data_IF_786646361123
#
_entry.id   IF_786646361123
#
_cell.length_a   1.000
_cell.length_b   1.000
_cell.length_c   1.000
_cell.angle_alpha   90.00
_cell.angle_beta   90.00
_cell.angle_gamma   90.00
#
_symmetry.space_group_name_H-M   'P 1'
#
loop_
_entity.id
_entity.type
_entity.pdbx_description
1 polymer ?
#
# COMPACT_ATOMS: atom_id res chain seq x y z
N UNK A 1 -78.67 -53.40 -31.16
CA UNK A 1 -78.53 -52.28 -32.49
C UNK A 1 -77.94 -51.06 -31.89
N UNK A 2 -76.79 -50.21 -32.08
CA UNK A 2 -76.45 -49.29 -31.85
C UNK A 2 -77.80 -48.32 -31.57
N UNK A 3 -77.53 -46.49 -31.54
CA UNK A 3 -76.79 -46.34 -30.73
C UNK A 3 -76.61 -44.76 -29.42
N UNK A 4 -75.66 -44.08 -29.38
CA UNK A 4 -75.28 -42.83 -29.25
C UNK A 4 -76.13 -41.97 -27.87
N UNK A 5 -75.89 -41.04 -27.31
CA UNK A 5 -74.30 -40.67 -27.27
C UNK A 5 -74.59 -39.45 -26.40
N UNK A 6 -73.54 -38.92 -25.30
CA UNK A 6 -73.50 -37.37 -24.55
C UNK A 6 -72.99 -37.17 -23.06
N UNK A 7 -71.99 -36.99 -22.85
CA UNK A 7 -71.16 -35.80 -22.67
C UNK A 7 -71.08 -35.03 -21.56
N UNK A 8 -70.62 -34.97 -20.49
CA UNK A 8 -70.76 -33.83 -19.62
C UNK A 8 -69.24 -34.23 -18.82
N UNK A 9 -68.52 -32.90 -18.84
CA UNK A 9 -66.99 -32.63 -18.48
C UNK A 9 -66.86 -32.49 -17.02
N UNK A 10 -65.39 -32.73 -16.69
CA UNK A 10 -64.51 -32.80 -15.65
C UNK A 10 -64.58 -31.39 -14.92
N UNK A 11 -64.37 -31.06 -13.33
CA UNK A 11 -63.42 -30.24 -13.02
C UNK A 11 -62.98 -30.73 -11.74
N UNK A 12 -61.35 -31.46 -11.80
CA UNK A 12 -60.66 -31.79 -10.35
C UNK A 12 -59.69 -31.25 -10.44
N UNK A 13 -59.39 -30.07 -9.18
CA UNK A 13 -58.30 -29.63 -8.90
C UNK A 13 -57.41 -30.58 -8.33
N UNK A 14 -55.82 -30.51 -8.93
CA UNK A 14 -54.92 -31.00 -8.14
C UNK A 14 -53.91 -29.93 -7.66
N UNK A 15 -53.85 -30.40 -6.01
CA UNK A 15 -52.92 -29.16 -5.37
C UNK A 15 -51.86 -30.15 -5.50
N UNK A 16 -50.81 -29.51 -5.83
CA UNK A 16 -48.96 -29.64 -6.26
C UNK A 16 -48.40 -29.20 -4.98
N UNK A 17 -48.17 -30.08 -3.85
CA UNK A 17 -47.51 -29.62 -3.06
C UNK A 17 -46.10 -29.51 -3.56
N UNK A 18 -44.91 -28.18 -3.58
CA UNK A 18 -43.74 -28.14 -4.16
C UNK A 18 -42.79 -28.18 -2.82
N UNK A 19 -42.33 -29.38 -2.38
CA UNK A 19 -40.85 -29.55 -1.66
C UNK A 19 -40.05 -28.58 -2.30
N UNK A 20 -39.83 -27.58 -1.99
CA UNK A 20 -38.35 -26.60 -1.86
C UNK A 20 -37.49 -27.46 -1.56
N UNK A 21 -36.26 -27.97 -2.17
CA UNK A 21 -35.12 -28.24 -1.68
C UNK A 21 -34.28 -26.94 -1.96
N UNK A 22 -33.51 -26.79 -0.99
CA UNK A 22 -32.49 -25.62 -0.28
C UNK A 22 -31.75 -26.45 -0.88
N UNK A 23 -31.11 -26.19 -2.50
CA UNK A 23 -29.48 -26.29 -2.60
C UNK A 23 -28.84 -25.08 -1.89
N UNK A 24 -28.00 -25.64 -1.06
CA UNK A 24 -27.29 -25.08 -0.57
C UNK A 24 -26.44 -24.48 -1.67
N UNK A 25 -26.46 -22.74 -2.01
CA UNK A 25 -25.59 -22.35 -3.09
C UNK A 25 -24.15 -22.71 -2.17
N UNK A 26 -23.26 -23.60 -2.86
CA UNK A 26 -21.78 -23.48 -2.20
C UNK A 26 -21.49 -22.12 -3.36
N UNK A 27 -21.00 -21.48 -2.27
CA UNK A 27 -20.14 -20.32 -2.71
C UNK A 27 -19.10 -20.60 -3.72
N UNK A 28 -19.34 -20.01 -5.29
CA UNK A 28 -18.39 -19.76 -6.13
C UNK A 28 -17.00 -19.64 -5.90
N UNK A 29 -16.31 -20.69 -5.28
CA UNK A 29 -14.87 -19.95 -4.71
C UNK A 29 -14.59 -19.82 -6.69
N UNK A 30 -14.24 -18.50 -7.37
CA UNK A 30 -13.42 -18.10 -8.10
C UNK A 30 -12.11 -19.42 -8.65
N UNK A 31 -11.56 -19.06 -10.23
CA UNK A 31 -10.84 -19.96 -10.13
C UNK A 31 -9.33 -19.92 -9.25
N UNK A 32 -8.97 -21.43 -9.39
CA UNK A 32 -7.65 -21.44 -8.55
C UNK A 32 -6.41 -20.27 -9.27
N UNK A 33 -5.89 -19.86 -8.42
CA UNK A 33 -4.90 -19.05 -8.23
C UNK A 33 -3.92 -19.92 -8.94
N UNK A 34 -3.61 -19.54 -10.32
CA UNK A 34 -2.13 -20.47 -11.51
C UNK A 34 -0.64 -20.69 -10.25
N UNK A 35 -0.58 -22.14 -10.16
CA UNK A 35 0.77 -22.36 -9.82
C UNK A 35 2.05 -21.63 -10.12
N UNK A 36 2.02 -21.32 -11.54
CA UNK A 36 3.12 -21.45 -12.33
C UNK A 36 2.72 -19.78 -12.49
N UNK A 37 3.95 -19.26 -13.12
CA UNK A 37 4.14 -18.04 -13.83
C UNK A 37 3.44 -18.11 -15.29
N UNK A 38 2.56 -16.80 -15.68
CA UNK A 38 1.97 -16.81 -17.07
C UNK A 38 3.71 -16.34 -18.16
N UNK A 39 3.43 -17.38 -19.00
CA UNK A 39 4.95 -16.99 -20.08
C UNK A 39 4.45 -15.73 -20.84
N UNK A 40 3.56 -14.67 -20.55
CA UNK A 40 3.76 -13.33 -20.81
C UNK A 40 2.98 -12.39 -19.60
N UNK A 41 3.27 -11.36 -19.44
CA UNK A 41 2.82 -10.49 -19.22
C UNK A 41 1.12 -10.03 -19.91
N UNK A 42 0.23 -10.22 -19.23
CA UNK A 42 -1.04 -9.93 -19.78
C UNK A 42 -1.73 -8.44 -19.40
N UNK A 43 -1.07 -7.47 -18.66
CA UNK A 43 -1.59 -6.40 -18.06
C UNK A 43 -1.21 -5.37 -19.07
N UNK A 44 -2.50 -4.25 -19.00
CA UNK A 44 -1.94 -3.31 -20.50
C UNK A 44 -0.99 -2.20 -19.37
N UNK A 45 -0.65 -2.34 -18.35
CA UNK A 45 -0.21 -1.39 -17.94
C UNK A 45 1.21 -1.78 -16.88
N UNK A 46 1.97 -1.03 -16.32
CA UNK A 46 3.11 -1.16 -15.42
C UNK A 46 2.36 -1.71 -14.10
N UNK A 47 2.97 -3.28 -13.76
CA UNK A 47 2.71 -3.30 -12.61
C UNK A 47 1.33 -3.78 -11.69
N UNK A 48 0.30 -3.22 -11.96
CA UNK A 48 -1.15 -2.89 -11.67
C UNK A 48 -2.09 -4.74 -12.25
N UNK A 49 -1.34 -5.56 -12.88
CA UNK A 49 -2.28 -6.55 -13.34
C UNK A 49 -2.38 -8.00 -12.59
N UNK A 50 -3.48 -8.24 -11.68
CA UNK A 50 -3.49 -9.33 -11.16
C UNK A 50 -4.86 -9.41 -10.98
N UNK A 51 -5.65 -10.69 -10.87
CA UNK A 51 -6.42 -11.23 -10.45
C UNK A 51 -6.84 -10.75 -8.93
N UNK A 52 -8.23 -10.22 -8.55
CA UNK A 52 -8.63 -9.94 -7.47
C UNK A 52 -8.41 -11.45 -6.36
N UNK A 53 -7.98 -10.68 -5.11
CA UNK A 53 -7.34 -11.58 -4.09
C UNK A 53 -8.74 -12.86 -3.09
N UNK A 54 -9.76 -12.76 -4.17
CA UNK A 54 -10.95 -13.26 -3.74
C UNK A 54 -10.63 -14.42 -2.92
N UNK A 55 -11.39 -14.51 -1.58
CA UNK A 55 -11.41 -16.02 -0.51
C UNK A 55 -10.19 -16.33 0.23
N UNK A 56 -9.34 -15.21 -0.16
CA UNK A 56 -8.39 -14.64 1.57
C UNK A 56 -9.16 -13.62 2.19
N UNK A 57 -8.83 -14.21 3.98
CA UNK A 57 -9.31 -13.28 4.47
C UNK A 57 -8.38 -12.35 4.81
N UNK A 58 -8.77 -10.78 4.78
CA UNK A 58 -8.38 -9.89 5.36
C UNK A 58 -7.24 -9.26 3.40
N UNK A 59 -7.52 -9.88 2.43
CA UNK A 59 -6.79 -9.28 1.16
C UNK A 59 -7.46 -7.80 0.96
N UNK A 60 -8.72 -7.99 1.53
CA UNK A 60 -8.96 -5.89 1.22
C UNK A 60 -8.66 -5.49 2.23
N UNK A 61 -7.94 -5.68 2.90
CA UNK A 61 -6.96 -4.74 4.62
C UNK A 61 -5.36 -4.72 4.16
N UNK A 62 -4.78 -5.71 3.25
CA UNK A 62 -3.41 -5.57 3.21
C UNK A 62 -3.13 -6.49 2.01
N UNK A 63 -2.10 -5.91 1.39
CA UNK A 63 -1.45 -6.84 0.13
C UNK A 63 -1.49 -8.14 0.30
N UNK A 64 -0.63 -8.86 1.28
CA UNK A 64 -0.66 -10.00 1.58
C UNK A 64 -1.13 -10.10 3.16
N UNK A 65 -2.04 -10.99 3.51
CA UNK A 65 -2.88 -11.33 4.75
C UNK A 65 -1.61 -12.47 5.42
N UNK A 66 -1.78 -12.77 6.31
CA UNK A 66 -1.24 -14.17 6.91
C UNK A 66 0.09 -14.53 6.94
N UNK A 67 0.12 -15.51 6.91
CA UNK A 67 1.91 -16.50 6.67
C UNK A 67 1.87 -17.27 5.72
N UNK A 68 2.01 -16.88 4.41
CA UNK A 68 2.01 -17.66 3.75
C UNK A 68 3.56 -18.36 3.67
N UNK A 69 3.97 -19.20 3.06
CA UNK A 69 5.19 -20.53 3.26
C UNK A 69 5.67 -20.67 2.38
N UNK A 70 5.53 -19.95 0.80
CA UNK A 70 6.43 -19.49 -0.36
C UNK A 70 5.73 -18.20 -0.75
N UNK A 71 6.81 -18.03 -1.57
CA UNK A 71 6.39 -16.60 -2.71
C UNK A 71 7.13 -17.38 -3.98
N UNK A 72 6.62 -17.30 -4.78
CA UNK A 72 7.18 -17.27 -6.24
C UNK A 72 7.12 -15.76 -6.85
N UNK A 73 8.28 -15.55 -7.27
CA UNK A 73 8.53 -14.67 -8.05
C UNK A 73 8.51 -14.67 -9.59
N UNK A 74 7.90 -14.21 -10.22
CA UNK A 74 8.04 -13.98 -11.74
C UNK A 74 8.60 -12.51 -12.70
N UNK A 75 9.59 -12.41 -13.37
CA UNK A 75 9.75 -11.21 -13.92
C UNK A 75 9.74 -11.23 -15.24
N UNK A 76 9.31 -9.65 -15.82
CA UNK A 76 9.10 -9.69 -17.26
C UNK A 76 9.36 -8.13 -17.36
N UNK A 77 10.66 -8.11 -18.07
CA UNK A 77 11.64 -7.07 -18.40
C UNK A 77 10.92 -6.34 -19.45
N UNK A 78 10.97 -5.12 -19.90
CA UNK A 78 10.22 -4.50 -21.03
C UNK A 78 10.71 -3.00 -20.44
N UNK A 79 9.59 -1.78 -21.20
CA UNK A 79 10.01 -0.65 -21.22
C UNK A 79 8.75 -0.20 -20.91
N UNK A 80 9.10 0.72 -19.95
CA UNK A 80 7.56 1.77 -19.51
C UNK A 80 6.67 2.67 -20.69
N UNK A 81 7.28 3.07 -21.84
CA UNK A 81 7.04 3.37 -22.79
C UNK A 81 5.98 2.72 -23.46
N UNK A 82 6.01 1.73 -23.68
CA UNK A 82 4.52 0.20 -24.22
C UNK A 82 4.93 -1.02 -23.04
N UNK A 83 3.84 -0.61 -22.30
CA UNK A 83 3.98 -1.67 -21.34
C UNK A 83 2.62 -2.84 -22.44
N UNK A 84 2.96 -4.13 -22.14
CA UNK A 84 2.23 -4.94 -22.68
C UNK A 84 2.75 -6.10 -23.01
N UNK A 85 2.76 -7.61 -23.05
CA UNK A 85 2.77 -8.47 -23.31
C UNK A 85 4.28 -8.83 -23.66
N UNK A 86 5.41 -8.19 -22.56
CA UNK A 86 6.43 -8.70 -21.67
C UNK A 86 6.43 -10.36 -21.34
N UNK A 87 7.76 -10.86 -22.15
CA UNK A 87 8.04 -12.47 -21.78
C UNK A 87 8.28 -12.66 -20.39
N UNK A 88 8.23 -13.59 -20.24
CA UNK A 88 9.09 -14.50 -18.67
C UNK A 88 10.08 -14.29 -18.85
N UNK A 89 11.22 -13.88 -18.58
CA UNK A 89 12.71 -13.89 -18.73
C UNK A 89 13.12 -15.02 -17.17
N UNK A 90 12.18 -14.80 -16.22
CA UNK A 90 12.57 -16.13 -14.93
C UNK A 90 11.77 -15.92 -13.85
N UNK A 91 12.47 -16.84 -13.38
CA UNK A 91 11.44 -17.11 -11.70
C UNK A 91 12.32 -17.30 -10.80
N UNK A 92 11.90 -16.73 -9.57
CA UNK A 92 12.73 -17.15 -8.03
C UNK A 92 11.79 -17.78 -7.17
N UNK A 93 11.80 -18.56 -6.33
CA UNK A 93 10.71 -18.90 -5.32
C UNK A 93 11.55 -18.48 -4.01
N UNK A 94 10.90 -18.12 -3.02
CA UNK A 94 11.11 -18.04 -1.99
C UNK A 94 10.71 -18.56 -0.61
N UNK A 95 11.03 -19.98 -0.15
CA UNK A 95 10.48 -20.52 0.89
C UNK A 95 10.71 -19.96 2.20
N UNK A 96 12.13 -19.70 3.13
CA UNK A 96 12.40 -19.26 4.07
C UNK A 96 12.55 -17.69 4.39
N UNK A 97 12.05 -16.53 3.18
CA UNK A 97 11.95 -15.29 3.21
C UNK A 97 10.28 -14.80 2.52
N UNK A 98 9.72 -16.03 2.58
CA UNK A 98 8.14 -15.83 2.29
C UNK A 98 7.26 -15.16 3.28
N UNK A 99 7.13 -15.34 4.77
CA UNK A 99 6.73 -14.83 5.68
C UNK A 99 7.29 -13.11 5.91
N UNK A 100 8.73 -13.18 5.86
CA UNK A 100 9.33 -12.63 6.18
C UNK A 100 8.44 -11.20 4.88
N UNK A 101 8.71 -11.17 3.91
CA UNK A 101 7.71 -10.16 2.78
C UNK A 101 6.91 -9.99 2.60
N UNK A 102 5.72 -11.01 2.83
CA UNK A 102 4.00 -11.08 3.50
C UNK A 102 4.64 -10.19 4.25
N UNK A 103 4.73 -9.91 5.98
CA UNK A 103 4.61 -9.12 6.85
C UNK A 103 5.13 -7.83 6.48
N UNK A 104 6.49 -7.61 6.14
CA UNK A 104 6.74 -6.23 5.27
C UNK A 104 5.72 -5.66 4.35
N UNK A 105 5.45 -6.38 3.30
CA UNK A 105 4.25 -5.42 2.68
C UNK A 105 2.82 -5.07 3.35
N UNK A 106 2.37 -6.09 4.10
CA UNK A 106 1.54 -5.92 5.18
C UNK A 106 1.16 -5.10 5.51
N UNK A 107 2.36 -4.01 6.41
CA UNK A 107 2.98 -2.61 7.02
C UNK A 107 2.65 -1.66 5.44
N UNK A 108 2.42 -1.53 4.18
CA UNK A 108 2.37 -0.86 3.51
C UNK A 108 0.83 -0.28 3.42
N UNK A 109 0.24 1.24 3.33
CA UNK A 109 -0.65 1.77 3.17
C UNK A 109 -1.40 1.12 2.06
N UNK A 110 -2.39 1.02 2.33
CA UNK A 110 -3.20 0.79 1.30
C UNK A 110 -4.35 1.17 0.86
N UNK A 111 -4.99 1.19 -0.24
CA UNK A 111 -6.34 2.06 -0.79
C UNK A 111 -7.05 1.15 -1.94
N UNK A 112 -8.38 1.42 -1.95
CA UNK A 112 -9.54 0.64 -2.52
C UNK A 112 -9.22 1.36 -4.13
N UNK A 113 -8.64 2.51 -3.92
CA UNK A 113 -8.50 3.30 -5.03
C UNK A 113 -7.31 3.87 -5.51
N UNK A 114 -6.28 3.51 -5.31
CA UNK A 114 -5.01 4.20 -5.57
C UNK A 114 -4.93 4.94 -6.40
N UNK A 115 -5.58 6.04 -6.87
CA UNK A 115 -5.71 7.39 -8.23
C UNK A 115 -3.77 7.69 -7.98
N UNK A 116 -3.54 7.62 -9.62
CA UNK A 116 -2.11 7.82 -9.74
C UNK A 116 -1.64 9.15 -9.27
N UNK A 117 -1.03 9.29 -8.59
CA UNK A 117 -0.56 10.50 -8.59
C UNK A 117 0.12 11.14 -9.59
N UNK A 118 0.80 12.50 -9.78
CA UNK A 118 1.41 13.11 -10.84
C UNK A 118 2.54 11.91 -10.76
N UNK A 119 3.19 11.55 -12.54
CA UNK A 119 4.40 10.57 -12.16
C UNK A 119 5.14 11.10 -13.53
N UNK A 120 6.24 11.63 -13.46
CA UNK A 120 7.30 11.68 -14.72
C UNK A 120 7.06 10.76 -15.64
N UNK A 121 6.62 11.37 -16.67
CA UNK A 121 7.01 10.07 -17.92
C UNK A 121 7.82 9.81 -18.87
N UNK A 122 9.11 9.90 -18.17
CA UNK A 122 10.57 9.21 -18.58
C UNK A 122 10.17 8.26 -19.06
N UNK A 123 10.31 7.77 -20.28
CA UNK A 123 11.00 6.69 -20.97
C UNK A 123 12.01 5.65 -20.45
N UNK A 124 11.72 4.51 -20.20
CA UNK A 124 13.08 3.16 -19.73
C UNK A 124 12.56 2.03 -19.42
N UNK A 125 14.06 1.58 -18.83
CA UNK A 125 13.69 0.07 -18.31
C UNK A 125 12.79 -0.03 -17.44
N UNK A 126 12.05 -1.17 -17.56
CA UNK A 126 11.27 -2.08 -16.66
C UNK A 126 11.17 -2.83 -16.66
N UNK A 127 10.74 -3.57 -15.04
CA UNK A 127 10.67 -4.42 -15.51
C UNK A 127 9.18 -5.31 -13.90
N UNK A 128 8.36 -5.65 -15.06
CA UNK A 128 6.82 -6.28 -14.43
C UNK A 128 7.31 -7.08 -13.55
N UNK A 129 6.67 -7.41 -12.41
CA UNK A 129 6.57 -8.40 -11.93
C UNK A 129 5.49 -8.93 -10.93
N UNK A 130 5.07 -10.14 -11.23
CA UNK A 130 4.30 -11.22 -10.49
C UNK A 130 4.65 -12.53 -9.60
N UNK A 131 4.27 -11.99 -7.88
CA UNK A 131 4.32 -12.31 -7.17
C UNK A 131 3.28 -13.52 -6.46
N UNK A 132 3.34 -14.70 -6.64
CA UNK A 132 2.74 -15.54 -5.84
C UNK A 132 2.87 -15.82 -4.56
N UNK A 133 2.31 -15.71 -3.38
CA UNK A 133 1.70 -16.62 -2.15
C UNK A 133 1.19 -17.35 -2.05
N UNK A 134 1.82 -18.18 -1.57
CA UNK A 134 0.98 -19.47 -1.38
C UNK A 134 1.15 -19.81 0.12
N UNK A 135 -0.10 -20.56 0.56
CA UNK A 135 -0.78 -20.52 1.76
C UNK A 135 -0.70 -22.16 2.50
N UNK A 136 -0.70 -22.79 3.82
CA UNK A 136 -0.48 -24.12 4.10
C UNK A 136 -1.78 -24.76 3.76
N UNK A 137 -2.70 -24.03 3.44
CA UNK A 137 -4.17 -24.63 3.04
C UNK A 137 -4.17 -24.84 1.41
N UNK A 138 -3.09 -24.86 0.70
CA UNK A 138 -3.16 -24.32 -0.40
C UNK A 138 -4.02 -23.21 -1.48
N UNK A 139 -4.68 -22.47 -0.24
CA UNK A 139 -5.10 -21.30 -1.14
C UNK A 139 -3.86 -20.43 -1.46
N UNK A 140 -3.94 -19.74 -2.47
CA UNK A 140 -3.02 -18.62 -2.96
C UNK A 140 -3.05 -17.42 -3.52
N UNK A 141 -2.78 -16.16 -3.47
CA UNK A 141 -2.58 -14.63 -4.10
C UNK A 141 -1.80 -14.46 -4.72
N UNK A 142 -2.03 -13.69 -5.97
CA UNK A 142 -1.36 -12.92 -6.62
C UNK A 142 -0.93 -11.21 -6.29
N UNK A 143 0.52 -10.62 -5.93
CA UNK A 143 0.68 -9.27 -5.92
C UNK A 143 1.44 -9.06 -7.33
N UNK A 144 0.62 -7.90 -7.82
CA UNK A 144 1.55 -7.23 -9.05
C UNK A 144 2.46 -6.25 -8.64
N UNK A 145 3.53 -5.77 -8.88
CA UNK A 145 4.22 -4.93 -8.50
C UNK A 145 5.48 -4.43 -9.84
N UNK A 146 6.31 -3.88 -10.19
CA UNK A 146 7.53 -2.94 -10.87
C UNK A 146 8.06 -2.48 -10.37
N UNK A 147 9.53 -2.62 -11.19
CA UNK A 147 10.38 -1.84 -10.66
C UNK A 147 10.65 -0.79 -12.21
N UNK A 148 10.89 1.03 -12.16
CA UNK A 148 10.71 1.29 -13.33
C UNK A 148 11.48 2.86 -12.85
N UNK A 149 11.93 3.42 -14.08
CA UNK A 149 12.61 4.84 -13.87
C UNK A 149 11.82 6.25 -13.15
N UNK A 150 10.52 6.00 -12.88
CA UNK A 150 9.81 7.16 -12.08
C UNK A 150 9.65 6.87 -11.11
N UNK A 151 9.50 5.74 -10.75
CA UNK A 151 9.58 4.88 -9.28
C UNK A 151 7.31 5.17 -8.98
N UNK A 152 7.24 5.05 -9.99
CA UNK A 152 5.51 5.59 -9.85
C UNK A 152 4.51 4.55 -9.90
N UNK A 153 4.97 3.00 -9.68
CA UNK A 153 3.63 2.04 -9.78
C UNK A 153 3.19 1.52 -9.08
N UNK A 154 2.27 1.29 -8.71
CA UNK A 154 1.74 0.37 -8.08
C UNK A 154 1.62 -0.66 -8.14
N UNK A 155 1.43 -1.37 -6.39
CA UNK A 155 1.38 -2.37 -6.11
C UNK A 155 0.43 -3.04 -5.36
N UNK A 156 -0.51 -3.83 -6.02
CA UNK A 156 -1.87 -4.29 -6.05
C UNK A 156 -1.99 -6.04 -6.11
N UNK A 157 -2.59 -6.44 -5.11
CA UNK A 157 -3.04 -7.75 -4.98
C UNK A 157 -4.66 -7.71 -6.04
N UNK A 158 -5.11 -6.82 -6.85
CA UNK A 158 -6.16 -6.98 -7.45
C UNK A 158 -7.65 -6.52 -6.82
N UNK A 159 -7.56 -6.47 -5.24
CA UNK A 159 -8.69 -5.74 -4.45
C UNK A 159 -7.72 -5.04 -4.03
N UNK A 160 -6.98 -4.32 -3.55
CA UNK A 160 -6.58 -3.33 -2.86
C UNK A 160 -5.41 -3.19 -3.50
N UNK A 161 -4.49 -1.62 -3.68
CA UNK A 161 -3.27 -1.21 -4.00
C UNK A 161 -2.78 -0.23 -3.20
N UNK A 162 -1.32 -0.47 -2.77
CA UNK A 162 -0.08 0.87 -2.46
C UNK A 162 0.36 1.52 -3.12
N UNK A 163 0.81 2.69 -3.01
CA UNK A 163 1.92 3.74 -4.26
C UNK A 163 3.11 3.60 -3.45
N UNK A 164 3.39 2.80 -2.40
CA UNK A 164 4.97 2.57 -1.90
C UNK A 164 5.24 1.67 -2.66
N UNK A 165 6.59 2.50 -3.39
CA UNK A 165 7.64 1.74 -4.19
C UNK A 165 8.52 0.56 -3.85
N UNK A 166 7.84 -0.57 -4.06
CA UNK A 166 8.46 -1.50 -3.58
C UNK A 166 9.49 -2.89 -4.39
N UNK A 167 9.34 -2.22 -5.86
CA UNK A 167 10.09 -2.79 -6.95
C UNK A 167 11.56 -3.09 -7.04
N UNK A 168 12.30 -1.93 -6.06
CA UNK A 168 13.63 -2.70 -6.00
C UNK A 168 14.22 -3.61 -5.07
N UNK A 169 13.36 -3.61 -4.23
CA UNK A 169 12.81 -4.98 -2.73
C UNK A 169 12.68 -5.86 -3.81
N UNK A 170 11.72 -6.07 -4.83
CA UNK A 170 11.55 -6.89 -5.48
C UNK A 170 12.03 -7.46 -6.39
N UNK A 171 13.34 -6.60 -7.06
CA UNK A 171 14.14 -6.80 -7.95
C UNK A 171 15.42 -7.73 -7.24
N UNK A 172 15.63 -7.10 -6.10
CA UNK A 172 16.61 -7.52 -5.05
C UNK A 172 16.35 -9.11 -4.74
N UNK A 173 15.26 -9.25 -4.20
CA UNK A 173 14.66 -10.71 -3.74
C UNK A 173 14.50 -11.59 -5.33
N UNK A 174 14.19 -11.35 -5.90
CA UNK A 174 14.28 -11.93 -7.40
C UNK A 174 15.94 -12.07 -7.88
N UNK A 175 17.25 -11.54 -7.72
CA UNK A 175 18.09 -11.79 -8.09
C UNK A 175 18.92 -12.24 -6.98
N UNK A 176 18.66 -12.43 -5.81
CA UNK A 176 19.64 -12.81 -4.51
C UNK A 176 18.93 -14.06 -3.91
N UNK A 177 17.38 -13.86 -4.00
CA UNK A 177 16.70 -15.13 -3.02
C UNK A 177 16.70 -14.55 -1.68
N UNK A 178 16.72 -13.00 -1.24
CA UNK A 178 16.47 -12.69 0.19
C UNK A 178 15.49 -11.24 0.27
N UNK A 179 14.50 -11.42 0.67
CA UNK A 179 13.77 -10.31 0.79
C UNK A 179 14.23 -9.56 1.77
N UNK A 180 14.53 -8.36 1.15
CA UNK A 180 15.04 -6.92 2.15
C UNK A 180 14.25 -5.81 2.05
N UNK A 181 13.17 -5.38 2.83
CA UNK A 181 12.64 -4.04 2.62
C UNK A 181 13.16 -3.08 2.55
N UNK A 182 13.07 -2.19 1.28
CA UNK A 182 13.65 -1.11 0.93
C UNK A 182 13.52 0.06 1.81
N UNK A 183 15.01 -0.20 3.18
CA UNK A 183 14.55 0.55 3.93
C UNK A 183 15.46 2.34 3.40
N UNK A 184 14.83 3.53 3.54
CA UNK A 184 15.27 4.42 3.30
C UNK A 184 16.81 4.61 4.01
N UNK A 185 17.87 4.95 3.16
CA UNK A 185 19.50 5.09 3.87
C UNK A 185 18.92 6.19 5.11
N UNK A 186 18.40 7.30 4.63
CA UNK A 186 18.19 8.57 5.86
C UNK A 186 16.43 7.96 5.91
N UNK A 187 16.20 8.01 7.02
CA UNK A 187 14.74 7.94 7.56
C UNK A 187 14.06 9.47 7.63
N UNK A 188 15.47 11.12 7.13
CA UNK A 188 14.70 11.82 6.99
C UNK A 188 14.62 12.46 5.32
N UNK A 189 14.45 11.58 4.58
CA UNK A 189 14.80 11.70 2.96
C UNK A 189 13.72 10.66 2.36
N UNK A 190 13.34 9.69 2.71
CA UNK A 190 12.28 9.17 1.30
C UNK A 190 11.01 8.63 2.57
N UNK A 191 10.06 8.66 1.56
CA UNK A 191 8.69 8.47 2.23
C UNK A 191 8.30 6.94 1.71
N UNK A 192 7.66 5.97 3.11
CA UNK A 192 7.42 4.16 2.65
C UNK A 192 5.94 4.44 2.97
N UNK A 193 5.57 4.72 4.11
CA UNK A 193 4.15 5.03 4.66
C UNK A 193 4.29 3.78 5.50
N UNK A 194 2.96 3.55 6.24
CA UNK A 194 2.86 2.93 6.85
C UNK A 194 1.04 2.46 7.01
N UNK A 195 0.84 1.26 7.59
CA UNK A 195 -1.01 0.80 7.40
C UNK A 195 -1.53 1.34 8.27
N UNK A 196 -3.02 2.20 8.15
CA UNK A 196 -3.42 2.91 8.91
C UNK A 196 -3.54 4.35 8.96
N UNK A 197 -2.88 4.71 7.79
CA UNK A 197 -2.39 6.15 7.23
C UNK A 197 -3.54 6.82 6.63
N UNK A 198 -3.90 5.95 5.80
CA UNK A 198 -5.67 6.33 5.43
C UNK A 198 -6.27 6.83 6.07
N UNK A 199 -6.66 6.15 7.63
CA UNK A 199 -7.53 6.20 8.44
C UNK A 199 -7.33 7.24 9.35
N UNK A 200 -5.59 7.58 9.87
CA UNK A 200 -5.37 8.90 10.95
C UNK A 200 -4.12 8.82 10.26
N UNK A 201 -3.88 10.41 10.84
CA UNK A 201 -2.30 10.91 10.50
C UNK A 201 -1.02 10.25 10.67
N UNK A 202 -1.10 9.83 12.60
CA UNK A 202 -0.36 8.75 12.64
C UNK A 202 -1.03 7.91 13.27
N UNK A 203 -0.38 6.48 13.43
CA UNK A 203 -0.99 5.20 13.34
C UNK A 203 -0.62 4.73 15.25
N UNK A 204 -1.55 4.01 15.79
CA UNK A 204 -1.49 4.32 17.27
C UNK A 204 -0.20 3.42 17.45
N UNK A 205 0.37 3.46 18.98
CA UNK A 205 1.49 2.62 19.49
C UNK A 205 2.92 3.16 19.10
N UNK A 206 2.98 4.61 18.82
CA UNK A 206 4.10 5.51 18.39
C UNK A 206 5.06 4.92 19.57
N UNK A 207 6.33 4.69 19.68
CA UNK A 207 6.98 4.91 20.90
C UNK A 207 8.31 5.75 20.28
N UNK A 208 8.82 6.68 19.45
CA UNK A 208 9.82 7.28 19.24
C UNK A 208 8.97 8.17 18.36
N UNK A 209 9.90 9.45 18.29
CA UNK A 209 9.79 10.25 17.05
C UNK A 209 11.06 11.08 17.04
N UNK A 210 11.31 11.43 15.84
CA UNK A 210 12.52 12.17 14.79
C UNK A 210 11.85 13.06 14.30
N UNK A 211 12.09 14.22 14.95
CA UNK A 211 11.95 15.36 13.87
C UNK A 211 13.52 15.72 13.14
N UNK A 212 12.92 15.70 11.64
CA UNK A 212 14.01 16.19 10.68
C UNK A 212 13.27 17.42 10.09
N UNK A 213 14.18 18.64 10.14
CA UNK A 213 14.43 19.71 9.16
C UNK A 213 14.61 19.77 8.29
N UNK A 214 14.26 21.01 7.30
CA UNK A 214 14.76 21.28 5.76
C UNK A 214 16.20 21.25 5.89
N UNK A 215 16.93 20.44 4.84
CA UNK A 215 18.52 20.78 4.62
C UNK A 215 18.53 22.08 3.58
N UNK A 216 19.34 22.65 4.22
CA UNK A 216 20.06 23.73 2.94
C UNK A 216 21.22 23.09 2.82
N UNK A 217 21.11 22.72 1.20
CA UNK A 217 22.71 22.49 0.38
C UNK A 217 22.75 20.91 0.63
N UNK A 218 23.87 20.32 0.40
CA UNK A 218 24.30 18.64 -0.11
C UNK A 218 24.62 17.79 1.08
N UNK A 219 23.71 18.69 2.79
CA UNK A 219 24.37 17.76 4.10
C UNK A 219 23.31 17.07 4.45
N UNK A 220 23.39 16.31 5.22
CA UNK A 220 22.50 15.52 5.86
C UNK A 220 21.12 16.42 6.39
N UNK A 221 19.97 15.83 6.72
CA UNK A 221 19.28 17.15 7.27
C UNK A 221 19.14 16.78 8.62
N UNK A 222 19.11 18.25 9.25
CA UNK A 222 19.34 18.34 10.80
C UNK A 222 18.44 17.54 11.48
N UNK A 223 18.64 16.80 12.49
CA UNK A 223 17.53 16.08 13.05
C UNK A 223 17.60 15.77 14.58
N UNK A 224 16.20 15.63 15.16
CA UNK A 224 15.99 15.39 16.91
C UNK A 224 16.04 14.33 17.23
N UNK A 225 15.69 13.39 17.89
CA UNK A 225 15.12 12.06 18.47
C UNK A 225 14.57 12.61 19.56
N UNK A 226 13.24 12.27 20.18
CA UNK A 226 12.16 11.74 20.98
C UNK A 226 11.93 10.99 21.46
N UNK A 227 11.57 10.71 22.81
CA UNK A 227 10.93 9.38 23.25
C UNK A 227 9.26 8.89 23.61
N UNK A 228 8.93 8.30 23.79
CA UNK A 228 7.17 7.72 23.17
C UNK A 228 6.60 8.66 24.19
N UNK A 229 7.15 9.68 24.86
CA UNK A 229 6.00 10.42 25.89
C UNK A 229 5.41 11.81 24.32
N UNK A 230 6.62 12.58 23.95
CA UNK A 230 6.83 13.01 22.81
C UNK A 230 5.86 12.73 22.03
N UNK A 231 6.36 11.38 21.24
CA UNK A 231 5.72 11.04 20.29
C UNK A 231 4.19 10.35 20.16
N UNK A 232 3.78 10.02 21.46
CA UNK A 232 2.51 10.42 21.28
C UNK A 232 1.45 11.30 21.76
N UNK A 233 2.43 12.28 22.28
CA UNK A 233 1.88 13.80 22.38
C UNK A 233 1.68 14.38 20.98
N UNK A 234 2.73 14.05 20.68
CA UNK A 234 3.08 14.82 18.82
C UNK A 234 1.32 13.55 18.16
N UNK A 235 1.26 12.37 18.04
CA UNK A 235 0.37 11.73 17.21
C UNK A 235 -0.82 12.03 17.94
N UNK A 236 -1.59 12.28 19.08
CA UNK A 236 -2.73 13.02 19.44
C UNK A 236 -2.85 14.38 19.10
N UNK A 237 -1.95 15.28 19.06
CA UNK A 237 -2.16 16.24 18.41
C UNK A 237 -2.80 16.51 17.12
N UNK A 238 -1.58 15.67 15.97
CA UNK A 238 -2.38 15.07 14.68
C UNK A 238 -3.25 14.66 14.42
N UNK A 239 -3.75 13.90 14.99
CA UNK A 239 -4.60 13.13 15.26
C UNK A 239 -6.08 14.03 15.29
N UNK A 240 -6.10 15.14 16.17
CA UNK A 240 -7.36 15.79 16.58
C UNK A 240 -7.58 16.82 15.51
N UNK A 241 -6.61 16.82 14.27
CA UNK A 241 -7.00 17.74 12.99
C UNK A 241 -8.11 17.21 12.26
N UNK A 242 -8.83 18.47 11.27
CA UNK A 242 -9.69 17.77 10.70
C UNK A 242 -9.13 17.39 9.42
N UNK A 243 -9.29 16.22 9.33
CA UNK A 243 -8.43 15.52 7.74
C UNK A 243 -9.32 15.54 6.78
N UNK A 244 -8.48 15.13 5.54
CA UNK A 244 -9.20 14.93 4.29
C UNK A 244 -8.80 14.26 3.44
N UNK A 245 -8.56 13.34 2.54
CA UNK A 245 -8.26 12.57 1.74
C UNK A 245 -6.80 13.61 0.59
N UNK A 246 -5.37 13.34 0.57
CA UNK A 246 -4.56 13.80 0.51
C UNK A 246 -4.25 13.91 -1.02
N UNK A 247 -4.26 15.48 -1.50
CA UNK A 247 -4.32 15.60 -2.58
C UNK A 247 -2.93 15.53 -3.09
N UNK A 248 -1.44 15.56 -2.02
CA UNK A 248 -0.14 15.77 -2.72
C UNK A 248 0.02 16.94 -2.77
N UNK A 249 -0.65 18.00 -2.85
CA UNK A 249 -0.22 19.46 -3.22
C UNK A 249 -0.61 20.08 -1.80
N UNK A 250 -0.06 21.25 -1.73
CA UNK A 250 -0.42 22.54 -0.90
C UNK A 250 0.01 23.63 -1.59
N UNK A 251 -0.99 24.36 -1.27
CA UNK A 251 -0.73 25.59 -1.95
C UNK A 251 -0.12 26.55 -0.76
N UNK A 252 0.83 27.62 -1.62
CA UNK A 252 1.41 28.64 -0.75
C UNK A 252 0.38 29.71 0.05
N UNK A 253 0.89 29.43 1.22
CA UNK A 253 -0.01 30.81 2.33
C UNK A 253 0.39 31.71 1.93
N UNK A 254 -0.54 33.03 2.87
CA UNK A 254 -0.13 34.56 3.42
C UNK A 254 1.53 34.42 4.00
N UNK A 255 1.94 33.69 4.66
CA UNK A 255 2.96 33.36 5.17
C UNK A 255 4.26 33.21 4.16
N UNK A 256 5.40 34.00 5.48
CA UNK A 256 6.92 34.14 5.50
C UNK A 256 7.29 32.61 5.42
N UNK A 257 6.75 32.38 6.40
CA UNK A 257 7.39 30.63 7.38
C UNK A 257 7.70 29.62 6.33
N UNK A 258 8.92 29.33 5.54
CA UNK A 258 9.08 28.59 4.96
C UNK A 258 9.56 26.84 5.10
N UNK A 259 9.67 27.27 6.29
CA UNK A 259 10.32 25.96 6.99
C UNK A 259 9.42 24.67 6.97
N UNK A 260 10.07 23.64 6.30
CA UNK A 260 9.51 22.37 6.51
C UNK A 260 9.97 21.11 7.45
N UNK A 261 9.53 20.65 8.23
CA UNK A 261 9.75 19.15 9.08
C UNK A 261 8.81 18.22 8.54
N UNK A 262 9.77 17.08 8.59
CA UNK A 262 9.32 15.42 8.18
C UNK A 262 9.81 14.92 9.64
N UNK A 263 8.27 14.76 9.99
CA UNK A 263 8.31 13.65 11.33
C UNK A 263 8.09 12.00 11.38
N UNK A 264 9.29 11.08 11.72
CA UNK A 264 9.41 10.09 11.58
C UNK A 264 9.19 9.33 13.09
N UNK A 265 7.23 9.02 13.04
CA UNK A 265 7.34 7.95 14.41
C UNK A 265 7.71 6.34 14.40
N UNK A 266 8.20 6.18 15.29
CA UNK A 266 8.84 4.80 15.80
C UNK A 266 8.16 4.10 16.32
N UNK A 267 8.14 3.12 15.59
CA UNK A 267 7.18 1.74 16.51
C UNK A 267 7.78 0.06 16.55
N UNK A 268 7.26 -0.36 17.52
CA UNK A 268 8.25 -1.42 18.06
C UNK A 268 8.29 -2.66 16.68
N UNK A 269 7.28 -2.74 16.17
CA UNK A 269 7.77 -3.29 14.86
C UNK A 269 7.07 -2.71 13.23
N UNK A 270 7.61 -3.13 12.71
CA UNK A 270 7.18 -2.41 11.01
C UNK A 270 8.17 -1.63 10.45
N UNK A 271 7.44 -0.89 9.52
CA UNK A 271 8.36 0.41 9.14
C UNK A 271 7.72 2.37 10.26
N UNK A 272 8.60 3.17 10.27
CA UNK A 272 7.92 4.07 10.39
C UNK A 272 6.55 4.96 9.71
N UNK A 273 6.18 5.78 10.50
CA UNK A 273 4.57 6.19 10.00
C UNK A 273 5.58 7.62 9.84
N UNK A 274 5.28 8.10 8.59
CA UNK A 274 5.75 9.30 8.37
C UNK A 274 4.56 10.53 8.76
N UNK A 275 5.00 12.09 8.99
CA UNK A 275 4.40 13.39 8.46
C UNK A 275 5.09 14.35 8.29
N UNK A 276 4.26 15.23 6.70
CA UNK A 276 5.43 15.83 6.34
C UNK A 276 4.39 17.61 6.93
N UNK A 277 5.47 18.52 7.42
CA UNK A 277 4.50 19.55 7.75
C UNK A 277 5.51 21.02 7.15
N UNK A 278 4.28 21.59 6.65
CA UNK A 278 5.02 22.54 6.01
C UNK A 278 4.30 23.90 6.41
N UNK A 279 4.97 24.69 6.94
CA UNK A 279 4.81 25.63 8.26
C UNK A 279 3.90 27.16 7.53
N UNK A 280 4.38 26.89 5.87
CA UNK A 280 3.31 28.52 4.71
C UNK A 280 3.01 27.89 3.87
N UNK A 281 2.29 26.46 3.90
CA UNK A 281 1.17 25.78 2.86
C UNK A 281 0.05 25.65 3.67
N UNK A 282 -0.91 25.74 2.83
CA UNK A 282 -2.37 24.73 3.10
C UNK A 282 -2.82 24.19 1.94
N UNK A 283 -3.08 22.89 2.44
CA UNK A 283 -3.22 22.38 3.81
C UNK A 283 -1.65 22.05 4.57
N UNK A 284 -0.80 22.23 5.46
CA UNK A 284 0.42 22.29 6.21
C UNK A 284 0.90 21.31 6.62
N UNK A 285 -0.38 20.16 6.82
CA UNK A 285 -0.31 18.46 7.14
C UNK A 285 0.05 17.77 6.30
N UNK A 286 0.56 16.56 5.66
CA UNK A 286 0.21 15.45 4.75
C UNK A 286 0.99 14.26 5.17
N UNK A 287 0.68 13.23 5.63
CA UNK A 287 1.29 11.73 5.37
C UNK A 287 1.38 10.99 4.17
N UNK A 288 0.91 11.51 3.06
CA UNK A 288 0.83 10.95 1.67
C UNK A 288 -0.70 10.60 1.41
N UNK A 289 -1.05 10.08 2.36
CA UNK A 289 -2.35 10.04 2.32
C UNK A 289 -4.06 10.86 2.72
N UNK A 290 -3.71 11.23 3.99
CA UNK A 290 -4.42 12.27 4.15
C UNK A 290 -3.73 13.69 4.79
N UNK A 291 -4.52 14.29 4.23
CA UNK A 291 -4.02 16.41 4.49
C UNK A 291 -4.75 16.65 5.39
N UNK A 292 -4.36 17.89 6.31
CA UNK A 292 -4.80 18.88 7.28
C UNK A 292 -4.45 20.29 7.84
N UNK A 293 -5.23 21.29 7.45
CA UNK A 293 -4.82 22.56 7.78
C UNK A 293 -4.12 22.55 9.34
N UNK A 294 -2.49 23.23 9.09
CA UNK A 294 -2.12 23.76 10.32
C UNK A 294 -1.97 24.15 11.33
N UNK A 295 -2.67 23.85 12.74
CA UNK A 295 -2.88 24.59 13.87
C UNK A 295 -1.62 25.52 14.77
N UNK A 296 -2.51 26.08 15.61
CA UNK A 296 -1.13 27.20 16.38
C UNK A 296 -0.33 26.08 17.01
N UNK A 297 -1.23 24.68 17.72
CA UNK A 297 -0.80 24.08 18.80
C UNK A 297 0.22 22.68 17.97
N UNK A 298 0.09 22.59 17.08
CA UNK A 298 0.89 21.48 16.59
C UNK A 298 2.06 22.23 15.78
N UNK A 299 2.05 23.36 15.04
CA UNK A 299 3.11 24.32 14.80
C UNK A 299 4.00 24.66 16.27
N UNK A 300 3.14 25.18 17.50
CA UNK A 300 4.17 25.42 18.57
C UNK A 300 4.85 24.03 19.00
N UNK A 301 4.37 23.08 18.82
CA UNK A 301 4.83 21.53 19.74
C UNK A 301 5.90 20.92 18.11
N UNK A 302 5.79 21.31 17.14
CA UNK A 302 6.97 20.85 16.19
C UNK A 302 7.90 22.00 16.23
N UNK A 303 8.18 23.28 16.36
CA UNK A 303 8.89 23.96 16.45
C UNK A 303 9.93 23.52 17.91
N UNK A 304 9.10 23.71 18.88
CA UNK A 304 9.73 22.82 20.08
C UNK A 304 10.48 21.63 20.01
N UNK A 305 9.94 20.66 19.49
CA UNK A 305 10.63 19.40 19.19
C UNK A 305 11.46 19.67 17.57
N UNK A 306 11.58 20.32 17.11
CA UNK A 306 12.92 20.74 16.42
C UNK A 306 14.43 20.59 16.54
N UNK A 307 15.15 20.30 15.51
CA UNK A 307 16.27 20.29 15.92
C UNK A 307 16.82 22.02 15.54
N UNK A 308 17.66 22.36 16.33
CA UNK A 308 18.40 23.83 15.97
C UNK A 308 18.90 24.00 14.41
N UNK A 309 18.62 24.97 13.96
CA UNK A 309 18.51 25.74 12.58
C UNK A 309 20.25 25.41 11.84
N UNK A 310 20.82 24.95 11.27
CA UNK A 310 21.87 24.60 10.61
C UNK A 310 22.67 25.78 10.53
N UNK A 311 24.06 26.20 11.64
CA UNK A 311 24.29 27.02 11.98
C UNK A 311 24.85 27.47 13.49
N UNK A 312 24.28 26.58 14.68
CA UNK A 312 24.50 26.72 16.07
C UNK A 312 25.38 25.31 16.53
N UNK A 313 25.75 24.70 15.71
CA UNK A 313 26.77 23.37 15.96
C UNK A 313 28.11 24.23 16.05
N UNK A 314 28.89 25.11 16.36
CA UNK A 314 29.96 25.38 16.89
C UNK A 314 30.03 25.82 18.35
N UNK A 315 30.45 25.00 19.06
CA UNK A 315 30.94 25.38 20.58
C UNK A 315 29.91 24.47 21.55
N UNK A 316 30.36 23.78 21.66
CA UNK A 316 30.53 22.79 23.48
C UNK A 316 31.49 21.96 23.40
N UNK A 317 32.52 21.85 23.00
CA UNK A 317 33.68 21.27 23.40
C UNK A 317 34.45 21.35 24.97
#
# INVERSE_FOLDING_TARGET
MRPLRWIGAALAAIVACAVTVQIARSVSGGPPVPASCPQRWDGEGIGGWVPAAAGIDGADEVLVPGSPVQALICAYPGDNGHPGGERLAGTRTLTDQAGVMARDLAYLPVTDSPRGGPCTLIGGPMTNYLIRFAYPDGRALWVGSAEEVNSCVTTTNGTVGTRSYVGPGVTAAYRTGVWKPVRPDDPCRDFAGRRDQDERMVPEGAVSVVVCGRITGSGRPPRREHGGQAARGLAAALNSLDTRPSDNMCQGGEGTDDREFRLMFGYPDGPPADVSISMGCVPGVDNGLLQADLDGSVRDQVIRLAPPPAGDQEGSG
#
